data_IF_659469774436
#
_entry.id   IF_659469774436
#
_cell.length_a   1.000
_cell.length_b   1.000
_cell.length_c   1.000
_cell.angle_alpha   90.00
_cell.angle_beta   90.00
_cell.angle_gamma   90.00
#
_symmetry.space_group_name_H-M   'P 1'
#
loop_
_entity.id
_entity.type
_entity.pdbx_description
1 polymer ?
#
# COMPACT_ATOMS: atom_id res chain seq x y z
N UNK A 1 8.51 5.80 -9.07
CA UNK A 1 7.90 5.26 -8.29
C UNK A 1 7.06 4.06 -9.48
N UNK A 2 6.95 3.06 -8.46
CA UNK A 2 6.03 2.28 -9.35
C UNK A 2 4.48 2.39 -9.57
N UNK A 3 3.62 1.53 -10.24
CA UNK A 3 2.11 1.02 -9.95
C UNK A 3 2.03 0.55 -9.04
N UNK A 4 2.60 0.17 -8.41
CA UNK A 4 1.83 -0.35 -6.97
C UNK A 4 2.39 0.83 -5.88
N UNK A 5 3.21 1.69 -5.88
CA UNK A 5 3.81 2.37 -5.37
C UNK A 5 2.34 3.69 -5.23
N UNK A 6 1.87 4.19 -6.65
CA UNK A 6 0.76 5.00 -6.73
C UNK A 6 -0.59 4.20 -6.23
N UNK A 7 -0.54 3.32 -6.49
CA UNK A 7 -2.00 2.13 -5.92
C UNK A 7 -1.77 1.99 -4.11
N UNK A 8 -0.71 1.64 -3.76
CA UNK A 8 -0.59 2.19 -2.28
C UNK A 8 -0.80 3.28 -1.84
N UNK A 9 -0.22 4.37 -2.57
CA UNK A 9 -0.71 5.98 -2.21
C UNK A 9 -1.89 6.33 -2.26
N UNK A 10 -3.21 5.90 -3.37
CA UNK A 10 -4.40 5.83 -3.59
C UNK A 10 -4.71 5.69 -2.62
N UNK A 11 -4.72 4.14 -2.23
CA UNK A 11 -5.72 3.65 -1.06
C UNK A 11 -5.27 4.60 0.27
N UNK A 12 -4.46 5.02 0.19
CA UNK A 12 -3.97 5.87 1.97
C UNK A 12 -4.31 7.24 1.46
N UNK A 13 -5.13 7.75 0.72
CA UNK A 13 -4.81 8.63 0.48
C UNK A 13 -6.11 9.45 1.29
N UNK A 14 -6.95 8.84 0.79
CA UNK A 14 -8.47 9.11 1.74
C UNK A 14 -8.75 9.20 3.34
N UNK A 15 -7.80 8.28 3.73
CA UNK A 15 -8.12 7.84 5.15
C UNK A 15 -6.28 6.92 5.63
N UNK A 16 -6.12 7.77 6.95
CA UNK A 16 -4.67 6.62 7.07
C UNK A 16 -5.28 5.04 7.16
N UNK A 17 -3.88 4.58 7.01
CA UNK A 17 -4.38 3.11 7.27
C UNK A 17 -3.11 2.25 7.56
N UNK A 18 -3.71 0.89 8.41
CA UNK A 18 -2.42 0.62 8.75
C UNK A 18 -1.91 -0.77 7.65
N UNK A 19 -0.78 -0.62 7.61
CA UNK A 19 -0.54 -2.02 6.12
C UNK A 19 -1.08 -3.38 6.06
N UNK A 20 -1.40 -3.46 7.25
CA UNK A 20 -2.32 -4.88 7.90
C UNK A 20 -3.50 -4.44 6.76
N UNK A 21 -4.21 -3.56 7.05
CA UNK A 21 -5.73 -2.77 6.72
C UNK A 21 -5.40 -2.65 4.93
N UNK A 22 -4.83 -1.96 4.48
CA UNK A 22 -4.15 -2.03 3.18
C UNK A 22 -3.68 -3.04 2.28
N UNK A 23 -3.03 -4.36 3.14
CA UNK A 23 -3.15 -5.68 2.82
C UNK A 23 -4.41 -6.00 2.40
N UNK A 24 -5.34 -5.80 3.50
CA UNK A 24 -6.59 -6.50 3.33
C UNK A 24 -7.55 -6.12 2.36
N UNK A 25 -7.41 -4.31 2.30
CA UNK A 25 -7.86 -3.51 0.77
C UNK A 25 -7.57 -4.43 -0.40
N UNK A 26 -6.49 -4.89 -0.96
CA UNK A 26 -5.99 -5.43 -1.82
C UNK A 26 -6.35 -6.70 -2.03
N UNK A 27 -6.57 -7.61 -0.95
CA UNK A 27 -7.44 -8.95 -1.10
C UNK A 27 -8.64 -8.71 -1.50
N UNK A 28 -9.52 -7.92 -0.71
CA UNK A 28 -10.34 -7.31 -0.87
C UNK A 28 -10.95 -7.61 -2.38
N UNK A 29 -9.95 -6.88 -2.89
CA UNK A 29 -10.30 -5.83 -4.23
C UNK A 29 -9.93 -6.50 -5.47
N UNK A 30 -9.72 -7.94 -4.90
CA UNK A 30 -8.25 -8.86 -6.47
C UNK A 30 -7.58 -7.95 -6.46
N UNK A 31 -6.83 -7.35 -6.63
CA UNK A 31 -5.55 -6.49 -6.75
C UNK A 31 -4.61 -7.49 -7.61
N UNK A 32 -4.70 -8.61 -7.22
CA UNK A 32 -3.57 -9.18 -7.98
C UNK A 32 -3.39 -9.63 -9.26
N UNK A 33 -4.88 -9.47 -9.53
CA UNK A 33 -5.44 -10.15 -10.83
C UNK A 33 -4.87 -9.27 -11.83
N UNK A 34 -4.43 -7.75 -11.56
CA UNK A 34 -4.69 -6.63 -12.30
C UNK A 34 -3.28 -6.33 -11.89
N UNK A 35 -2.41 -6.11 -11.03
CA UNK A 35 -1.21 -5.94 -10.93
C UNK A 35 -0.68 -6.96 -10.07
N UNK A 36 0.98 -7.44 -9.82
CA UNK A 36 1.58 -8.52 -9.73
C UNK A 36 1.79 -7.83 -8.47
N UNK A 37 1.29 -8.04 -7.36
CA UNK A 37 1.48 -7.71 -6.11
C UNK A 37 1.25 -8.51 -4.83
N UNK A 38 2.09 -8.76 -4.32
CA UNK A 38 2.37 -9.77 -2.93
C UNK A 38 1.94 -9.27 -1.74
N UNK A 39 1.28 -9.58 -0.45
CA UNK A 39 1.00 -8.97 0.92
C UNK A 39 2.15 -9.08 1.43
N UNK A 40 3.22 -9.59 1.48
CA UNK A 40 4.82 -9.63 1.78
C UNK A 40 5.40 -7.94 1.14
N UNK A 41 5.34 -8.04 0.07
CA UNK A 41 5.41 -6.53 -0.67
C UNK A 41 5.19 -5.48 -0.62
N UNK A 42 3.61 -5.59 0.07
CA UNK A 42 2.83 -4.19 0.09
C UNK A 42 4.08 -3.66 1.36
N UNK A 43 4.07 -5.01 2.48
CA UNK A 43 4.83 -3.75 3.84
C UNK A 43 5.61 -3.56 3.49
N UNK A 44 6.74 -4.35 3.05
CA UNK A 44 8.34 -3.81 2.68
C UNK A 44 7.97 -2.23 1.97
N UNK A 45 6.86 -2.31 0.94
CA UNK A 45 6.48 -0.88 0.32
C UNK A 45 5.96 0.52 0.82
N UNK A 46 5.32 -0.21 1.84
CA UNK A 46 4.81 1.08 2.88
C UNK A 46 5.67 1.90 3.53
N UNK A 47 6.93 0.63 4.02
CA UNK A 47 7.98 1.36 4.70
C UNK A 47 8.43 2.14 4.10
N UNK A 48 9.20 1.60 2.95
CA UNK A 48 10.03 2.41 2.02
C UNK A 48 9.40 3.80 1.01
N UNK A 49 7.95 3.77 1.54
CA UNK A 49 7.11 5.04 1.01
C UNK A 49 7.48 6.39 2.47
N UNK A 50 6.83 5.47 3.37
CA UNK A 50 7.05 6.41 5.13
C UNK A 50 8.83 7.08 4.87
N UNK A 51 9.51 6.22 4.89
CA UNK A 51 10.89 6.67 5.02
C UNK A 51 11.17 7.77 3.58
N UNK A 52 10.52 7.13 2.95
CA UNK A 52 10.59 8.90 1.45
C UNK A 52 9.35 9.74 1.78
N UNK A 53 8.92 10.31 3.10
CA UNK A 53 8.08 10.82 3.31
C UNK A 53 6.96 10.93 2.50
N UNK A 54 6.36 9.84 1.62
CA UNK A 54 4.98 9.88 0.71
C UNK A 54 3.81 9.50 1.41
N UNK A 55 4.03 9.23 3.00
CA UNK A 55 3.22 8.40 4.03
C UNK A 55 3.67 8.78 5.14
N UNK A 56 2.95 9.25 6.12
CA UNK A 56 2.51 10.02 7.59
C UNK A 56 2.81 8.32 7.84
N UNK A 57 3.45 8.32 9.30
CA UNK A 57 3.48 7.25 10.03
C UNK A 57 2.51 7.24 11.35
N UNK A 58 1.51 6.45 10.79
CA UNK A 58 0.12 6.78 11.50
C UNK A 58 0.24 5.46 12.14
N UNK A 59 1.04 5.53 13.68
CA UNK A 59 1.13 4.13 14.25
C UNK A 59 -0.80 3.79 14.93
#
# INVERSE_FOLDING_TARGET
>A
MSTVDLILLGLVYDYPQSAYAIQKDIEYRNLSNWVKISAPSVYKKVIRLEGKGYLSRVL
#
